data_IF_328112586636
#
_entry.id   IF_328112586636
#
_cell.length_a   1.000
_cell.length_b   1.000
_cell.length_c   1.000
_cell.angle_alpha   90.00
_cell.angle_beta   90.00
_cell.angle_gamma   90.00
#
_symmetry.space_group_name_H-M   'P 1'
#
loop_
_entity.id
_entity.type
_entity.pdbx_description
1 polymer ?
#
# COMPACT_ATOMS: atom_id res chain seq x y z
N UNK A 1 -10.49 42.47 -12.85
CA UNK A 1 -9.36 41.49 -12.17
C UNK A 1 -9.64 40.65 -11.48
N UNK A 2 -10.00 39.33 -12.08
CA UNK A 2 -10.67 38.35 -10.93
C UNK A 2 -10.14 37.40 -11.94
N UNK A 3 -9.24 37.38 -13.29
CA UNK A 3 -8.58 36.06 -13.88
C UNK A 3 -7.17 35.71 -13.52
N UNK A 4 -6.34 36.95 -12.97
CA UNK A 4 -4.95 36.45 -12.57
C UNK A 4 -5.07 36.04 -10.86
N UNK A 5 -5.75 35.81 -10.28
CA UNK A 5 -6.38 35.51 -9.07
C UNK A 5 -6.71 34.02 -8.80
N UNK A 6 -7.69 33.23 -9.79
CA UNK A 6 -7.42 32.18 -11.01
C UNK A 6 -6.56 31.12 -10.94
N UNK A 7 -5.73 32.14 -12.02
CA UNK A 7 -4.36 31.46 -12.61
C UNK A 7 -3.78 31.25 -11.36
N UNK A 8 -3.34 31.99 -10.75
CA UNK A 8 -2.58 31.72 -9.17
C UNK A 8 -2.49 30.45 -8.76
N UNK A 9 -4.54 30.09 -8.13
CA UNK A 9 -4.89 29.33 -7.73
C UNK A 9 -4.77 27.89 -8.52
N UNK A 10 -4.86 28.16 -9.92
CA UNK A 10 -4.47 26.63 -10.63
C UNK A 10 -3.25 26.61 -10.40
N UNK A 11 -2.27 27.34 -10.87
CA UNK A 11 -1.06 26.65 -10.39
C UNK A 11 -0.54 26.33 -8.94
N UNK A 12 -1.25 26.70 -7.88
CA UNK A 12 -0.66 26.39 -6.20
C UNK A 12 -2.22 25.32 -6.62
N UNK A 13 -2.62 24.45 -7.20
CA UNK A 13 -3.55 23.60 -7.04
C UNK A 13 -3.04 22.46 -6.54
N UNK A 14 -1.72 22.03 -7.35
CA UNK A 14 -0.60 20.74 -7.30
C UNK A 14 0.23 20.68 -6.34
N UNK A 15 0.36 21.81 -5.61
CA UNK A 15 1.80 22.24 -4.46
C UNK A 15 0.75 22.07 -3.57
N UNK A 16 -0.12 22.53 -3.16
CA UNK A 16 -1.35 22.50 -2.16
C UNK A 16 -1.57 20.62 -1.63
N UNK A 17 -1.65 19.89 -3.20
CA UNK A 17 -2.00 18.53 -2.63
C UNK A 17 -1.11 17.98 -2.74
N UNK A 18 0.46 17.70 -2.98
CA UNK A 18 1.30 17.78 -2.66
C UNK A 18 1.62 17.19 -0.88
N UNK A 19 1.24 18.88 -0.67
CA UNK A 19 2.04 19.24 0.92
C UNK A 19 0.57 18.34 1.84
N UNK A 20 -0.31 18.39 1.26
CA UNK A 20 -1.93 18.12 1.65
C UNK A 20 -1.66 16.32 2.23
N UNK A 21 -1.16 15.53 0.81
CA UNK A 21 -0.76 14.22 0.81
C UNK A 21 0.35 13.72 1.89
N UNK A 22 1.73 14.42 1.81
CA UNK A 22 2.82 14.23 2.76
C UNK A 22 2.19 14.40 3.96
N UNK A 23 1.60 15.11 4.51
CA UNK A 23 1.13 15.86 5.79
C UNK A 23 -0.31 14.74 6.29
N UNK A 24 -0.87 14.05 5.55
CA UNK A 24 -1.79 13.57 5.97
C UNK A 24 -0.68 11.77 6.15
N UNK A 25 0.10 11.57 5.89
CA UNK A 25 0.82 10.28 6.07
C UNK A 25 1.11 10.30 6.99
N UNK A 26 1.91 11.99 7.81
CA UNK A 26 2.36 12.28 8.86
C UNK A 26 1.66 12.39 10.01
N UNK A 27 0.40 12.88 9.65
CA UNK A 27 -0.51 12.83 10.87
C UNK A 27 -1.29 11.95 11.24
N UNK A 28 -2.33 10.79 9.94
CA UNK A 28 -3.08 9.89 9.87
C UNK A 28 -2.23 8.71 10.05
N UNK A 29 -0.66 8.87 10.09
CA UNK A 29 -0.09 7.24 9.77
C UNK A 29 -0.82 6.33 8.97
N UNK A 30 -1.34 6.06 8.13
CA UNK A 30 -1.78 4.95 7.55
C UNK A 30 -1.03 3.45 6.98
N UNK A 31 0.41 3.97 7.23
CA UNK A 31 1.37 3.47 7.19
C UNK A 31 2.47 3.72 7.77
N UNK A 32 3.52 3.24 8.25
CA UNK A 32 4.72 3.25 8.96
C UNK A 32 6.23 2.75 8.26
N UNK A 33 7.27 3.69 8.64
CA UNK A 33 8.76 2.94 7.86
C UNK A 33 8.56 1.51 8.14
N UNK A 34 8.89 0.28 7.66
CA UNK A 34 9.37 -1.38 7.94
C UNK A 34 7.40 -1.79 7.83
N UNK A 35 6.26 -1.33 7.53
CA UNK A 35 5.04 -1.76 7.13
C UNK A 35 5.44 -1.84 5.81
N UNK A 36 4.56 -3.11 5.41
CA UNK A 36 4.70 -4.24 4.34
C UNK A 36 3.09 -3.64 3.59
N UNK A 37 3.24 -3.21 2.37
CA UNK A 37 2.56 -2.02 1.71
C UNK A 37 2.19 -3.04 0.45
N UNK A 38 1.27 -3.50 0.33
CA UNK A 38 0.63 -3.46 -1.77
C UNK A 38 -0.16 -2.44 -2.18
N UNK A 39 0.45 -1.58 -3.37
CA UNK A 39 0.18 -0.41 -3.71
C UNK A 39 0.17 -0.65 -5.50
N UNK A 40 -1.42 -0.74 -5.82
CA UNK A 40 -2.04 -1.52 -7.26
C UNK A 40 -1.05 -2.56 -7.04
N UNK A 41 -0.22 -2.76 -8.54
CA UNK A 41 0.31 -4.20 -8.46
C UNK A 41 1.75 -4.52 -7.52
N UNK A 42 2.18 -3.22 -7.16
CA UNK A 42 3.56 -3.49 -6.31
C UNK A 42 3.38 -4.08 -5.08
N UNK A 43 3.86 -4.90 -4.63
CA UNK A 43 4.10 -5.22 -3.38
C UNK A 43 5.59 -5.25 -2.39
N UNK A 44 5.88 -4.46 -1.17
CA UNK A 44 6.76 -4.31 -0.68
C UNK A 44 6.75 -3.59 0.68
N UNK A 45 8.29 -3.13 1.28
CA UNK A 45 8.28 -2.57 2.24
C UNK A 45 8.48 -1.51 2.33
N UNK A 46 7.90 -0.41 3.02
CA UNK A 46 8.50 0.83 3.19
C UNK A 46 9.62 0.97 3.99
N UNK A 47 10.70 1.65 2.92
CA UNK A 47 12.48 2.57 3.70
C UNK A 47 12.10 3.33 4.20
N UNK A 48 11.54 4.14 3.58
CA UNK A 48 11.97 5.71 3.86
C UNK A 48 10.65 6.71 3.10
N UNK A 49 10.18 7.50 3.96
CA UNK A 49 9.17 8.20 3.87
C UNK A 49 9.46 9.84 3.72
N UNK A 50 9.72 10.43 2.24
CA UNK A 50 10.41 11.66 2.21
C UNK A 50 8.97 12.50 2.29
N UNK A 51 9.56 14.14 2.03
CA UNK A 51 8.53 14.61 1.77
C UNK A 51 8.08 14.50 0.45
N UNK A 52 8.43 14.36 0.29
CA UNK A 52 7.40 14.75 -1.88
C UNK A 52 7.12 12.80 -2.15
N UNK A 53 8.31 12.04 -1.30
CA UNK A 53 8.11 10.73 -2.08
C UNK A 53 8.34 9.81 -1.23
N UNK A 54 7.81 8.36 -1.04
CA UNK A 54 8.34 7.62 -0.30
C UNK A 54 8.80 6.23 -1.12
N UNK A 55 10.10 5.70 -0.44
CA UNK A 55 11.02 4.46 -0.84
C UNK A 55 9.94 3.21 -0.28
N UNK A 56 9.96 2.32 -1.21
CA UNK A 56 9.63 1.54 -0.59
C UNK A 56 10.19 0.24 -1.98
N UNK A 57 10.77 -0.93 -1.10
CA UNK A 57 11.33 -1.54 -1.20
C UNK A 57 10.89 -2.93 -1.72
N UNK A 58 10.67 -3.32 -3.01
CA UNK A 58 9.98 -4.55 -3.63
C UNK A 58 10.66 -5.70 -3.08
N UNK A 59 9.93 -7.09 -2.96
CA UNK A 59 10.27 -8.40 -3.36
C UNK A 59 10.87 -8.89 -4.17
N UNK A 60 11.76 -7.87 -4.93
CA UNK A 60 12.39 -8.72 -5.84
C UNK A 60 13.57 -7.64 -5.86
N UNK A 61 13.75 -7.25 -4.79
CA UNK A 61 14.91 -6.44 -4.12
C UNK A 61 15.08 -4.78 -5.01
N UNK A 62 14.33 -4.67 -6.05
CA UNK A 62 14.64 -3.49 -6.21
C UNK A 62 13.91 -2.09 -5.20
N UNK A 63 14.02 -1.07 -5.59
CA UNK A 63 13.47 0.03 -4.96
C UNK A 63 12.76 1.14 -5.77
N UNK A 64 11.38 0.87 -5.16
CA UNK A 64 10.45 1.49 -6.40
C UNK A 64 10.13 3.50 -4.82
N UNK A 65 10.05 4.17 -6.02
CA UNK A 65 9.81 5.63 -5.53
C UNK A 65 8.74 6.15 -5.89
N UNK A 66 7.40 6.25 -5.19
CA UNK A 66 6.45 6.66 -5.56
C UNK A 66 6.21 8.16 -4.92
N UNK A 67 5.56 8.87 -5.32
CA UNK A 67 4.89 10.40 -5.36
C UNK A 67 3.85 10.29 -3.37
N UNK A 68 4.21 10.98 -2.76
CA UNK A 68 3.32 10.70 -1.39
C UNK A 68 1.11 10.66 -1.99
N UNK A 69 1.69 11.95 -3.25
CA UNK A 69 0.11 11.76 -3.40
C UNK A 69 -0.79 10.85 -4.13
N UNK A 70 0.68 10.05 -5.32
CA UNK A 70 0.40 8.81 -5.60
C UNK A 70 -0.53 7.92 -4.28
N UNK A 71 0.50 7.58 -3.54
CA UNK A 71 0.29 7.14 -2.31
C UNK A 71 -0.77 7.26 -1.46
N UNK A 72 -1.35 8.19 -1.56
CA UNK A 72 -2.53 8.75 -1.24
C UNK A 72 -3.99 9.10 -1.71
N UNK A 73 -3.65 8.86 -3.05
CA UNK A 73 -4.87 8.87 -3.34
C UNK A 73 -4.92 7.35 -4.26
N UNK A 74 -4.35 6.35 -4.42
CA UNK A 74 -4.12 4.64 -4.43
C UNK A 74 -4.69 4.33 -3.25
N UNK A 75 -5.19 3.11 -3.73
CA UNK A 75 -5.32 2.22 -2.61
C UNK A 75 -4.60 1.30 -1.75
N UNK A 76 -3.92 1.83 -0.70
CA UNK A 76 -2.82 1.20 -0.24
C UNK A 76 -3.58 -0.24 0.66
N UNK A 77 -2.86 -1.26 0.61
CA UNK A 77 -3.41 -2.30 1.77
C UNK A 77 -2.01 -2.42 2.41
N UNK A 78 -2.38 -1.85 3.55
CA UNK A 78 -1.38 -2.43 4.66
C UNK A 78 -1.16 -3.74 5.65
N UNK A 79 -0.96 -4.58 5.57
CA UNK A 79 -0.89 -5.58 5.96
C UNK A 79 -0.32 -5.81 7.34
N UNK A 80 0.81 -4.65 8.13
CA UNK A 80 0.85 -4.90 9.52
C UNK A 80 0.23 -4.87 10.36
N UNK A 81 -0.88 -3.86 10.23
CA UNK A 81 -1.94 -3.61 11.33
C UNK A 81 -2.50 -4.79 11.46
N UNK A 82 -2.62 -5.70 10.37
CA UNK A 82 -3.33 -6.63 10.75
C UNK A 82 -2.41 -8.33 11.75
N UNK A 83 -3.33 -8.20 12.58
CA UNK A 83 -2.63 -9.04 13.93
C UNK A 83 -3.02 -10.68 13.67
N UNK A 84 -3.82 -11.47 12.88
CA UNK A 84 -4.35 -12.29 12.14
C UNK A 84 -4.49 -12.17 10.75
N UNK A 85 -4.04 -13.17 9.49
CA UNK A 85 -3.85 -13.88 8.03
C UNK A 85 -4.35 -14.89 7.69
N UNK A 86 -5.55 -14.20 7.64
CA UNK A 86 -6.23 -15.75 6.75
C UNK A 86 -5.55 -16.17 5.83
N UNK A 87 -5.14 -17.45 5.71
CA UNK A 87 -4.52 -17.80 4.79
C UNK A 87 -5.43 -19.19 4.45
N UNK A 88 -5.89 -19.28 2.96
CA UNK A 88 -6.68 -20.23 2.38
C UNK A 88 -6.04 -21.16 1.71
N UNK A 89 -5.65 -22.40 2.06
CA UNK A 89 -5.38 -23.49 1.90
C UNK A 89 -6.14 -24.69 0.89
N UNK A 90 -5.60 -24.55 -0.57
CA UNK A 90 -6.60 -25.49 -1.19
C UNK A 90 -5.73 -26.64 -1.63
N UNK A 91 -6.10 -27.83 -1.07
CA UNK A 91 -5.81 -29.20 -1.15
C UNK A 91 -6.63 -29.33 -2.27
N UNK A 92 -5.50 -30.55 -3.25
CA UNK A 92 -6.32 -31.36 -4.30
C UNK A 92 -5.95 -32.45 -3.62
N UNK A 93 -7.09 -33.49 -3.77
CA UNK A 93 -7.05 -35.02 -3.33
C UNK A 93 -7.18 -35.97 -4.51
N UNK A 94 -6.98 -37.22 -4.35
CA UNK A 94 -7.21 -38.13 -5.70
C UNK A 94 -8.52 -38.73 -5.39
N UNK A 95 -9.63 -38.62 -6.25
CA UNK A 95 -10.70 -39.74 -5.60
C UNK A 95 -10.86 -40.98 -5.25
N UNK A 96 -9.43 -41.56 -5.10
CA UNK A 96 -8.98 -42.72 -4.35
C UNK A 96 -8.53 -42.74 -3.10
N UNK A 97 -8.56 -41.02 -2.75
CA UNK A 97 -8.42 -40.98 -0.63
C UNK A 97 -9.43 -41.18 -0.02
N UNK A 98 -9.21 -42.48 0.70
CA UNK A 98 -9.98 -42.84 1.67
C UNK A 98 -10.44 -41.49 2.69
N UNK A 99 -12.21 -41.18 2.63
CA UNK A 99 -12.63 -40.64 3.89
C UNK A 99 -11.93 -40.03 5.08
N UNK A 100 -11.68 -41.21 5.53
CA UNK A 100 -10.55 -41.29 7.11
C UNK A 100 -9.52 -40.36 7.01
N UNK A 101 -8.71 -40.21 5.50
CA UNK A 101 -7.67 -39.37 5.60
C UNK A 101 -7.57 -38.01 5.55
N UNK A 102 -8.90 -38.15 4.79
CA UNK A 102 -9.29 -36.43 4.36
C UNK A 102 -9.52 -35.57 5.62
N UNK A 103 -10.47 -36.71 6.76
CA UNK A 103 -11.32 -35.58 8.19
C UNK A 103 -9.79 -34.89 8.54
N UNK A 104 -8.30 -35.62 8.57
CA UNK A 104 -7.43 -35.49 9.29
C UNK A 104 -6.60 -34.08 8.52
N UNK A 105 -7.19 -34.18 7.50
CA UNK A 105 -6.20 -32.29 6.95
C UNK A 105 -6.62 -31.07 7.60
N UNK A 106 -6.13 -30.33 7.74
CA UNK A 106 -6.27 -29.37 8.37
C UNK A 106 -6.65 -28.08 7.42
N UNK A 107 -8.27 -27.40 7.67
CA UNK A 107 -8.82 -26.54 6.93
C UNK A 107 -8.43 -25.63 7.25
#
# INVERSE_FOLDING_TARGET
MGVAGIAIAFALQNVLSDVFSAFSIYFDKPFEIGDFIIVGDYAGTVQKIGMKSTRVKLLQGEELVLSNRELTTASVRNFKKMSKRRINFSFGVTYDTPLKKLKKIPG
#
